data_IF_831457438268
#
_entry.id   IF_831457438268
#
_cell.length_a   1.000
_cell.length_b   1.000
_cell.length_c   1.000
_cell.angle_alpha   90.00
_cell.angle_beta   90.00
_cell.angle_gamma   90.00
#
_symmetry.space_group_name_H-M   'P 1'
#
loop_
_entity.id
_entity.type
_entity.pdbx_description
1 polymer ?
#
# COMPACT_ATOMS: atom_id res chain seq x y z
N UNK A 1 -10.35 -12.04 3.59
CA UNK A 1 -9.67 -11.24 4.15
C UNK A 1 -8.99 -10.33 2.97
N UNK A 2 -10.12 -9.17 2.13
CA UNK A 2 -9.50 -8.59 1.76
C UNK A 2 -8.50 -7.51 1.77
N UNK A 3 -7.72 -7.75 0.70
CA UNK A 3 -5.93 -6.69 1.00
C UNK A 3 -6.53 -5.32 1.60
N UNK A 4 -6.18 -4.31 2.24
CA UNK A 4 -6.34 -3.32 2.09
C UNK A 4 -5.54 -2.65 1.29
N UNK A 5 -6.00 -2.42 -0.02
CA UNK A 5 -5.12 -1.66 -1.22
C UNK A 5 -5.83 -0.13 -0.87
N UNK A 6 -4.39 1.42 -0.40
CA UNK A 6 -5.07 2.35 -0.59
C UNK A 6 -4.31 3.17 -1.84
N UNK A 7 -5.21 3.54 -2.58
CA UNK A 7 -5.23 4.70 -3.83
C UNK A 7 -5.27 5.73 -3.32
N UNK A 8 -3.69 6.70 -3.91
CA UNK A 8 -4.58 8.07 -3.73
C UNK A 8 -4.27 9.09 -4.54
N UNK A 9 -5.20 9.49 -5.08
CA UNK A 9 -5.08 10.54 -6.15
C UNK A 9 -4.37 11.87 -5.57
N UNK A 10 -3.81 12.19 -6.37
CA UNK A 10 -3.01 13.82 -6.01
C UNK A 10 -2.84 14.48 -7.54
N UNK A 11 -3.47 15.29 -7.52
CA UNK A 11 -3.13 16.46 -8.63
C UNK A 11 -2.09 17.50 -8.50
N UNK A 12 -1.32 16.96 -6.65
CA UNK A 12 -0.65 17.99 -6.26
C UNK A 12 0.81 17.86 -6.52
N UNK A 13 1.56 19.19 -6.01
CA UNK A 13 2.96 19.38 -6.10
C UNK A 13 3.87 17.46 -5.93
N UNK A 14 5.14 17.27 -6.48
CA UNK A 14 6.21 16.15 -5.64
C UNK A 14 6.09 16.27 -4.65
N UNK A 15 6.54 17.71 -3.64
CA UNK A 15 6.51 17.53 -2.43
C UNK A 15 5.59 17.04 -1.65
N UNK A 16 4.34 17.29 -1.88
CA UNK A 16 3.02 16.36 -1.20
C UNK A 16 3.08 15.27 -1.20
N UNK A 17 3.51 14.57 -2.02
CA UNK A 17 3.78 13.29 -2.66
C UNK A 17 4.28 12.62 -1.52
N UNK A 18 5.68 13.28 -1.51
CA UNK A 18 6.59 12.41 -0.29
C UNK A 18 5.92 12.75 0.73
N UNK A 19 5.26 13.36 1.42
CA UNK A 19 5.34 13.99 2.84
C UNK A 19 4.08 13.06 2.99
N UNK A 20 3.04 12.69 2.41
CA UNK A 20 2.38 11.36 2.10
C UNK A 20 2.76 10.45 2.61
N UNK A 21 3.60 10.13 2.05
CA UNK A 21 4.70 8.74 2.00
C UNK A 21 5.01 8.83 2.84
N UNK A 22 5.62 9.71 4.06
CA UNK A 22 5.97 9.50 5.12
C UNK A 22 4.88 9.56 6.36
N UNK A 23 4.20 10.42 5.71
CA UNK A 23 2.98 9.95 6.97
C UNK A 23 2.45 8.27 6.62
N UNK A 24 2.24 8.20 5.48
CA UNK A 24 2.31 6.27 5.83
C UNK A 24 3.03 5.69 6.80
N UNK A 25 4.31 5.85 6.48
CA UNK A 25 5.03 5.17 7.18
C UNK A 25 5.20 5.45 8.77
N UNK A 26 4.63 6.66 9.17
CA UNK A 26 4.71 6.81 10.36
C UNK A 26 3.26 6.29 10.85
N UNK A 27 2.34 6.30 9.93
CA UNK A 27 0.91 5.04 10.39
C UNK A 27 1.46 4.16 10.75
N UNK A 28 2.09 3.44 9.91
CA UNK A 28 2.56 1.92 9.89
C UNK A 28 3.51 1.53 11.03
N UNK A 29 4.10 2.72 11.50
CA UNK A 29 5.11 2.73 13.01
C UNK A 29 4.27 2.03 14.00
N UNK A 30 3.43 3.27 14.14
CA UNK A 30 2.22 3.56 15.27
C UNK A 30 1.35 2.61 15.17
N UNK A 31 1.46 1.59 14.42
CA UNK A 31 -0.41 0.45 14.23
C UNK A 31 0.41 -0.57 14.44
N UNK A 32 0.76 -1.60 15.54
CA UNK A 32 0.88 -2.43 15.68
C UNK A 32 0.59 -3.95 14.59
N UNK A 33 -0.82 -3.32 14.31
CA UNK A 33 -1.58 -4.44 13.26
C UNK A 33 -1.07 -4.44 11.27
N UNK A 34 -0.41 -3.46 11.11
CA UNK A 34 0.29 -3.34 9.84
C UNK A 34 1.65 -3.31 10.14
N UNK A 35 2.05 -3.97 11.37
CA UNK A 35 3.59 -4.64 11.49
C UNK A 35 3.55 -5.78 11.61
N UNK A 36 2.27 -6.60 11.84
CA UNK A 36 1.94 -7.69 12.39
C UNK A 36 2.18 -9.34 11.31
N UNK A 37 2.71 -10.32 11.18
CA UNK A 37 3.02 -11.27 10.39
C UNK A 37 1.73 -12.35 11.47
N UNK A 38 1.39 -13.33 10.69
CA UNK A 38 0.70 -14.52 11.02
C UNK A 38 1.11 -15.61 9.97
N UNK A 39 2.11 -16.77 11.26
CA UNK A 39 2.19 -17.79 10.81
C UNK A 39 2.05 -19.21 11.11
N UNK A 40 1.99 -20.22 10.75
CA UNK A 40 1.60 -21.74 11.12
C UNK A 40 2.60 -21.87 12.11
N UNK A 41 3.05 -22.13 13.16
CA UNK A 41 3.64 -22.80 14.13
C UNK A 41 3.63 -24.34 14.37
N UNK A 42 4.07 -25.42 13.41
CA UNK A 42 3.90 -26.94 13.89
C UNK A 42 4.27 -27.45 15.15
N UNK A 43 5.22 -26.55 16.03
CA UNK A 43 5.83 -26.82 17.22
C UNK A 43 4.35 -26.65 18.34
N UNK A 44 3.60 -25.58 18.11
CA UNK A 44 2.47 -25.41 18.49
C UNK A 44 1.47 -25.60 18.29
N UNK A 45 1.20 -26.23 16.69
CA UNK A 45 -0.12 -26.43 16.38
C UNK A 45 -1.18 -25.20 15.77
N UNK A 46 -0.61 -24.07 16.55
CA UNK A 46 -1.54 -23.00 15.85
C UNK A 46 -0.81 -21.63 15.21
N UNK A 47 -1.89 -20.59 14.52
CA UNK A 47 -0.90 -19.60 13.76
C UNK A 47 -0.54 -18.83 15.27
N UNK A 48 0.57 -18.57 14.65
CA UNK A 48 1.29 -17.47 15.89
C UNK A 48 1.33 -15.63 15.24
N UNK A 49 0.86 -14.77 15.78
CA UNK A 49 0.79 -13.70 15.43
C UNK A 49 2.16 -13.22 16.33
N UNK A 50 3.18 -12.73 15.36
CA UNK A 50 4.29 -11.64 15.35
C UNK A 50 4.13 -10.08 15.43
N UNK A 51 4.08 -9.43 15.90
CA UNK A 51 4.21 -8.20 16.22
C UNK A 51 5.70 -7.47 16.31
N UNK A 52 6.36 -7.07 15.55
CA UNK A 52 7.47 -6.38 15.17
C UNK A 52 7.88 -5.33 15.67
N UNK A 53 9.20 -4.17 15.78
CA UNK A 53 9.04 -3.13 16.90
C UNK A 53 9.19 -2.38 15.59
N UNK A 54 9.57 -2.23 14.52
CA UNK A 54 9.43 -1.52 13.29
C UNK A 54 9.54 -2.52 12.23
N UNK A 55 9.04 -1.89 11.23
CA UNK A 55 9.01 -2.25 9.77
C UNK A 55 9.22 -1.15 8.74
N UNK A 56 9.93 -1.16 7.22
CA UNK A 56 10.09 -0.24 6.31
C UNK A 56 8.97 -0.46 5.59
N UNK A 57 8.34 0.84 5.36
CA UNK A 57 6.99 0.70 4.58
C UNK A 57 7.49 1.70 3.50
N UNK A 58 7.70 1.09 2.30
CA UNK A 58 7.40 2.39 1.32
C UNK A 58 5.92 1.97 0.13
N UNK A 59 5.35 3.54 0.21
CA UNK A 59 4.10 4.08 -0.88
C UNK A 59 5.04 3.44 -2.32
N UNK A 60 3.92 2.85 -2.97
CA UNK A 60 4.56 2.67 -4.79
C UNK A 60 3.76 4.20 -5.10
N UNK A 61 5.00 4.65 -5.90
CA UNK A 61 4.03 6.05 -6.94
C UNK A 61 4.69 5.65 -8.20
N UNK A 62 3.13 6.08 -8.83
CA UNK A 62 2.80 5.49 -10.14
C UNK A 62 2.94 6.59 -10.87
N UNK A 63 3.26 7.53 -11.89
CA UNK A 63 3.24 8.69 -12.69
C UNK A 63 2.62 8.43 -13.77
N UNK A 64 1.18 8.75 -13.79
CA UNK A 64 0.42 8.83 -15.18
C UNK A 64 -0.07 10.41 -15.93
N UNK A 65 0.97 11.18 -15.07
CA UNK A 65 1.31 12.53 -15.62
C UNK A 65 1.54 12.78 -17.08
N UNK A 66 2.03 12.04 -17.90
CA UNK A 66 3.25 11.95 -18.81
C UNK A 66 2.73 11.49 -20.08
N UNK A 67 0.83 12.03 -20.34
CA UNK A 67 0.49 11.57 -21.86
C UNK A 67 -0.83 11.02 -21.59
N UNK A 68 -1.43 10.42 -20.32
CA UNK A 68 -2.86 9.27 -20.40
C UNK A 68 -4.12 9.88 -20.81
N UNK A 69 -4.87 9.21 -21.60
CA UNK A 69 -5.73 9.43 -21.44
C UNK A 69 -7.03 9.16 -20.66
N UNK A 70 -7.35 10.55 -19.52
CA UNK A 70 -8.02 10.21 -18.53
C UNK A 70 -7.27 9.38 -17.46
N UNK A 71 -6.14 10.00 -16.99
CA UNK A 71 -5.16 9.22 -15.84
C UNK A 71 -6.00 8.89 -14.55
N UNK A 72 -7.24 9.57 -13.97
CA UNK A 72 -8.31 8.86 -13.14
C UNK A 72 -8.64 7.25 -13.78
N UNK A 73 -9.01 7.42 -14.86
CA UNK A 73 -9.94 5.78 -15.61
C UNK A 73 -8.49 5.07 -15.31
N UNK A 74 -7.22 4.96 -15.46
CA UNK A 74 -5.96 4.64 -15.51
C UNK A 74 -5.63 3.88 -14.22
N UNK A 75 -5.90 4.91 -13.43
CA UNK A 75 -5.23 4.86 -12.05
C UNK A 75 -6.71 3.44 -11.34
N UNK A 76 -7.70 3.97 -11.68
CA UNK A 76 -9.06 3.26 -11.26
C UNK A 76 -8.90 1.58 -11.57
N UNK A 77 -8.96 1.52 -12.95
CA UNK A 77 -8.72 0.45 -13.66
C UNK A 77 -7.29 -0.80 -13.16
N UNK A 78 -6.09 0.11 -12.79
CA UNK A 78 -5.12 -0.48 -12.56
C UNK A 78 -5.06 -0.58 -10.83
N UNK A 79 -5.88 -0.27 -10.06
CA UNK A 79 -6.15 -0.65 -8.67
C UNK A 79 -7.11 -1.54 -8.56
N UNK A 80 -8.09 -1.66 -9.42
CA UNK A 80 -9.19 -2.88 -9.82
C UNK A 80 -8.30 -4.05 -10.01
N UNK A 81 -7.48 -3.79 -11.03
CA UNK A 81 -6.66 -5.38 -11.01
C UNK A 81 -5.29 -5.29 -10.39
N UNK A 82 -4.89 -4.44 -9.65
CA UNK A 82 -4.22 -5.12 -8.26
C UNK A 82 -5.35 -5.64 -7.35
N UNK A 83 -6.12 -5.24 -6.71
CA UNK A 83 -7.02 -5.93 -5.85
C UNK A 83 -7.60 -7.22 -6.10
N UNK A 84 -7.60 -7.93 -7.37
CA UNK A 84 -7.92 -8.96 -7.80
C UNK A 84 -6.98 -10.17 -7.93
N UNK A 85 -5.56 -9.71 -7.95
CA UNK A 85 -4.75 -10.86 -7.96
C UNK A 85 -4.31 -11.27 -6.39
N UNK A 86 -5.33 -11.98 -5.78
CA UNK A 86 -4.30 -13.16 -4.84
C UNK A 86 -3.28 -13.07 -3.89
N UNK A 87 -2.28 -13.19 -5.01
CA UNK A 87 -1.15 -12.71 -4.42
C UNK A 87 -0.14 -11.96 -3.71
N UNK A 88 -1.11 -10.46 -3.92
CA UNK A 88 -0.66 -9.05 -3.54
C UNK A 88 -0.41 -9.09 -2.43
N UNK A 89 -1.11 -10.04 -1.37
CA UNK A 89 -1.43 -9.79 0.28
C UNK A 89 -1.18 -11.41 0.79
N UNK A 90 -0.22 -11.15 1.65
CA UNK A 90 -0.06 -12.98 2.65
C UNK A 90 0.27 -12.31 3.80
N UNK A 91 -0.48 -13.18 4.53
CA UNK A 91 -0.19 -12.58 6.19
C UNK A 91 0.40 -13.03 6.85
N UNK A 92 1.87 -14.16 6.25
CA UNK A 92 2.89 -14.60 6.65
C UNK A 92 4.36 -13.43 6.31
N UNK A 93 3.77 -12.25 5.57
CA UNK A 93 4.76 -11.65 4.72
C UNK A 93 4.54 -10.13 5.90
N UNK A 94 5.21 -8.97 5.88
CA UNK A 94 5.48 -7.60 6.10
C UNK A 94 5.58 -6.97 5.11
N UNK A 95 4.42 -5.65 4.71
CA UNK A 95 3.80 -5.26 5.95
C UNK A 95 2.36 -5.98 5.36
N UNK A 96 1.32 -5.94 6.08
CA UNK A 96 -0.06 -6.24 6.03
C UNK A 96 -1.02 -5.02 5.95
N UNK A 97 -0.54 -3.66 5.00
CA UNK A 97 -0.70 -2.99 4.22
C UNK A 97 0.21 -2.70 2.61
N UNK A 98 -0.50 -2.07 1.76
CA UNK A 98 0.31 -2.13 0.46
C UNK A 98 -0.37 -0.70 0.13
N UNK A 99 0.32 0.31 -0.31
CA UNK A 99 -0.12 1.70 -0.96
C UNK A 99 0.28 1.77 -2.16
N UNK A 100 -0.36 2.55 -3.24
CA UNK A 100 0.21 2.70 -4.35
C UNK A 100 -0.58 4.11 -4.74
N UNK A 101 0.20 5.21 -5.40
CA UNK A 101 0.12 6.69 -5.15
C UNK A 101 -0.21 6.77 -6.39
N UNK A 102 -0.71 7.81 -7.16
CA UNK A 102 -1.29 7.77 -8.26
C UNK A 102 -1.07 9.34 -8.47
N UNK A 103 0.20 10.04 -9.35
CA UNK A 103 0.20 11.15 -10.00
C UNK A 103 -0.27 11.17 -11.20
N UNK A 104 -1.69 12.24 -11.06
CA UNK A 104 -2.63 12.17 -12.12
C UNK A 104 -2.09 12.97 -13.27
N UNK A 105 -1.60 14.46 -12.86
CA UNK A 105 -1.32 15.49 -13.30
C UNK A 105 -2.12 16.86 -13.23
N UNK A 106 -1.80 18.12 -12.99
CA UNK A 106 -2.90 18.77 -12.72
C UNK A 106 -3.69 19.30 -14.75
N UNK A 107 -4.98 18.70 -14.43
CA UNK A 107 -5.88 19.32 -15.45
C UNK A 107 -5.84 20.53 -15.67
N UNK A 108 -5.19 21.30 -16.80
CA UNK A 108 -4.71 22.88 -17.80
C UNK A 108 -6.37 22.87 -17.99
#
# INVERSE_FOLDING_TARGET
MNATSVAVETGSDRRHIDHMCDDLQEVVQRHGAFRTTLTWSEELGKLVQTIYSAVDFESRLIDLSGGEVEPEKKAFDMTCAENREPSAFKLDQLSLLSATTYRLGGGA
#
